data_IF_299720180742
#
_entry.id   IF_299720180742
#
_cell.length_a   1.000
_cell.length_b   1.000
_cell.length_c   1.000
_cell.angle_alpha   90.00
_cell.angle_beta   90.00
_cell.angle_gamma   90.00
#
_symmetry.space_group_name_H-M   'P 1'
#
loop_
_entity.id
_entity.type
_entity.pdbx_description
1 polymer ?
#
# COMPACT_ATOMS: atom_id res chain seq x y z
N UNK A 1 0.77 -12.19 -3.16
CA UNK A 1 0.36 -11.31 -1.83
C UNK A 1 0.91 -10.50 -1.42
N UNK A 2 0.77 -9.14 -1.07
CA UNK A 2 1.11 -8.21 -0.74
C UNK A 2 0.68 -7.63 0.32
N UNK A 3 1.90 -7.13 1.44
CA UNK A 3 1.80 -7.11 2.83
C UNK A 3 1.69 -5.23 3.01
N UNK A 4 0.71 -5.20 4.13
CA UNK A 4 0.74 -3.78 4.42
C UNK A 4 1.00 -3.64 5.99
N UNK A 5 2.15 -2.87 6.19
CA UNK A 5 2.74 -3.13 7.19
C UNK A 5 2.84 -1.86 8.10
N UNK A 6 1.51 -1.82 9.23
CA UNK A 6 2.18 -0.41 9.94
C UNK A 6 3.26 -0.62 11.03
N UNK A 7 4.12 -0.16 10.86
CA UNK A 7 5.33 -0.39 11.74
C UNK A 7 5.46 0.19 12.91
N UNK A 8 4.73 1.41 13.62
CA UNK A 8 4.57 1.82 14.36
C UNK A 8 3.89 1.23 15.52
N UNK A 9 2.67 0.38 14.72
CA UNK A 9 1.70 -0.27 15.38
C UNK A 9 2.00 -1.90 16.01
N UNK A 10 3.29 -2.04 15.00
CA UNK A 10 3.57 -3.63 14.50
C UNK A 10 2.29 -4.43 14.11
N UNK A 11 1.53 -4.06 13.21
CA UNK A 11 0.39 -4.82 12.87
C UNK A 11 0.51 -4.51 11.30
N UNK A 12 -0.05 -5.85 11.06
CA UNK A 12 0.24 -6.01 9.15
C UNK A 12 -0.98 -7.06 8.77
N UNK A 13 -1.62 -6.53 7.47
CA UNK A 13 -2.48 -7.27 6.63
C UNK A 13 -1.67 -7.74 5.52
N UNK A 14 -2.47 -8.66 4.89
CA UNK A 14 -2.01 -9.28 3.97
C UNK A 14 -3.41 -8.84 2.77
N UNK A 15 -2.71 -8.68 1.34
CA UNK A 15 -4.25 -8.38 0.27
C UNK A 15 -3.26 -9.30 -0.88
N UNK A 16 -4.87 -9.43 -1.89
CA UNK A 16 -4.09 -10.22 -2.98
C UNK A 16 -3.62 -9.22 -3.86
N UNK A 17 -4.26 -7.67 -3.95
CA UNK A 17 -3.23 -6.92 -4.86
C UNK A 17 -3.26 -5.38 -3.90
N UNK A 18 -2.01 -4.84 -4.82
CA UNK A 18 -1.20 -3.82 -3.84
C UNK A 18 -2.30 -2.49 -3.52
N UNK A 19 -3.37 -2.24 -4.69
CA UNK A 19 -4.31 -1.15 -4.37
C UNK A 19 -5.38 -1.38 -3.53
N UNK A 20 -5.49 -2.76 -3.33
CA UNK A 20 -6.08 -3.11 -2.05
C UNK A 20 -5.57 -2.91 -0.62
N UNK A 21 -4.31 -3.26 -0.77
CA UNK A 21 -3.59 -2.32 0.99
C UNK A 21 -3.36 -1.23 0.80
N UNK A 22 -3.31 -0.11 -0.38
CA UNK A 22 -3.38 1.31 -0.33
C UNK A 22 -4.90 1.84 0.10
N UNK A 23 -6.01 1.14 -0.78
CA UNK A 23 -7.23 1.63 0.03
C UNK A 23 -7.46 1.11 1.57
N UNK A 24 -7.15 0.19 1.73
CA UNK A 24 -7.44 -0.34 3.32
C UNK A 24 -6.73 0.73 4.19
N UNK A 25 -5.34 1.22 3.91
CA UNK A 25 -4.38 2.52 4.38
C UNK A 25 -5.01 3.78 4.57
N UNK A 26 -5.44 4.39 3.47
CA UNK A 26 -6.08 5.24 3.42
C UNK A 26 -7.15 5.62 4.19
N UNK A 27 -8.05 4.56 4.07
CA UNK A 27 -9.23 4.38 4.91
C UNK A 27 -8.73 4.46 6.10
N UNK A 28 -8.07 4.18 6.70
CA UNK A 28 -7.75 3.92 8.57
C UNK A 28 -6.90 5.21 8.53
N UNK A 29 -6.29 5.39 8.08
CA UNK A 29 -5.11 6.70 7.92
C UNK A 29 -5.82 7.74 8.92
N UNK A 30 -7.02 8.09 8.66
CA UNK A 30 -7.66 9.55 9.82
C UNK A 30 -7.56 8.82 10.95
N UNK A 31 -7.71 7.85 11.05
CA UNK A 31 -7.94 6.97 12.17
C UNK A 31 -6.50 7.15 13.66
N UNK A 32 -5.58 7.08 12.84
CA UNK A 32 -4.50 7.39 13.96
C UNK A 32 -3.30 7.95 13.39
N UNK A 33 -3.45 8.04 11.59
CA UNK A 33 -2.45 8.95 11.23
C UNK A 33 -0.77 8.05 11.18
N UNK A 34 -0.88 6.87 11.51
CA UNK A 34 0.04 5.56 10.95
C UNK A 34 1.07 5.59 9.81
N UNK A 35 2.07 5.61 10.00
CA UNK A 35 2.78 5.37 9.10
C UNK A 35 3.04 3.91 8.62
N UNK A 36 2.71 3.57 7.24
CA UNK A 36 2.91 2.36 6.43
C UNK A 36 3.37 2.26 5.57
N UNK A 37 4.11 0.78 5.01
CA UNK A 37 4.94 0.60 3.81
C UNK A 37 3.72 -0.20 3.09
N UNK A 38 4.04 -0.75 2.21
CA UNK A 38 3.36 -1.85 1.47
C UNK A 38 4.78 -2.79 0.53
N UNK A 39 4.46 -4.15 0.82
CA UNK A 39 5.57 -4.92 0.55
C UNK A 39 5.12 -6.15 -0.70
N UNK A 40 6.05 -6.18 -1.53
CA UNK A 40 5.15 -7.57 -2.38
C UNK A 40 5.88 -8.84 -1.78
N UNK A 41 5.31 -9.94 -2.32
CA UNK A 41 5.74 -11.01 -1.70
C UNK A 41 7.37 -11.59 -1.39
N UNK A 42 8.18 -10.53 -2.34
CA UNK A 42 9.77 -10.94 -2.68
C UNK A 42 10.05 -9.75 -1.59
N UNK A 43 9.47 -8.81 -0.25
CA UNK A 43 9.78 -7.86 0.43
C UNK A 43 9.95 -6.79 -0.11
N UNK A 44 10.36 -6.62 -1.69
CA UNK A 44 10.17 -5.32 -2.28
C UNK A 44 9.34 -4.09 -1.86
N UNK A 45 9.42 -2.97 -1.76
CA UNK A 45 8.53 -2.03 -1.35
C UNK A 45 7.80 -1.48 -2.65
N UNK A 46 6.55 -1.00 -2.47
CA UNK A 46 5.11 -1.09 -3.51
C UNK A 46 5.16 0.45 -2.63
N UNK A 47 4.80 1.04 -4.22
CA UNK A 47 4.45 2.72 -4.12
C UNK A 47 3.43 2.83 -5.09
N UNK A 48 2.50 3.71 -4.25
CA UNK A 48 1.22 3.79 -4.98
C UNK A 48 1.41 4.31 -6.38
N UNK A 49 2.49 5.17 -6.26
CA UNK A 49 2.65 6.27 -7.57
C UNK A 49 2.90 5.27 -8.70
N UNK A 50 3.25 4.45 -8.73
CA UNK A 50 4.14 2.97 -9.43
C UNK A 50 2.78 2.39 -9.96
N UNK A 51 1.70 2.22 -9.35
CA UNK A 51 0.66 1.66 -9.48
C UNK A 51 -0.45 2.16 -10.30
N UNK A 52 -0.46 3.62 -10.25
CA UNK A 52 -1.38 4.16 -11.28
C UNK A 52 -0.66 5.22 -12.13
N UNK A 53 0.10 5.17 -12.53
CA UNK A 53 0.90 6.15 -13.10
C UNK A 53 0.14 5.28 -14.61
N UNK A 54 0.61 4.89 -14.90
CA UNK A 54 0.58 5.20 -16.00
C UNK A 54 0.05 5.26 -17.38
N UNK A 55 -0.08 5.21 -16.76
CA UNK A 55 -0.45 5.83 -17.41
C UNK A 55 -0.99 6.20 -17.57
N UNK A 56 -1.22 5.97 -17.03
CA UNK A 56 -1.73 6.69 -17.15
C UNK A 56 -1.41 7.79 -18.18
N UNK A 57 -0.91 7.46 -17.98
CA UNK A 57 -0.60 8.66 -18.32
C UNK A 57 -0.21 8.73 -18.96
N UNK A 58 -0.29 8.63 -19.50
CA UNK A 58 -0.36 8.86 -19.84
C UNK A 58 -0.71 8.87 -20.27
N UNK A 59 -1.23 7.76 -20.34
CA UNK A 59 -1.34 8.16 -20.83
C UNK A 59 -2.28 8.58 -21.79
N UNK A 60 -1.83 8.60 -20.97
CA UNK A 60 -2.13 9.42 -22.24
C UNK A 60 -1.67 9.36 -22.54
#
# INVERSE_FOLDING_TARGET
MYTLYYYRDEAYWTFAFPMQAFDFAERNEKTNGSEYVVMDEEGYFVHKKDLVSPSGVGVG
#
